data_IF_869116424631
#
_entry.id   IF_869116424631
#
_cell.length_a   1.000
_cell.length_b   1.000
_cell.length_c   1.000
_cell.angle_alpha   90.00
_cell.angle_beta   90.00
_cell.angle_gamma   90.00
#
_symmetry.space_group_name_H-M   'P 1'
#
loop_
_entity.id
_entity.type
_entity.pdbx_description
1 polymer ?
#
# COMPACT_ATOMS: atom_id res chain seq x y z
N UNK A 1 -4.42 12.13 32.57
CA UNK A 1 -4.29 11.46 30.91
C UNK A 1 -2.92 12.20 30.21
N UNK A 2 -1.53 11.69 30.52
CA UNK A 2 -0.61 12.11 29.98
C UNK A 2 -1.17 12.43 28.41
N UNK A 3 -0.07 12.87 27.95
CA UNK A 3 -0.32 13.37 26.71
C UNK A 3 0.44 12.29 26.02
N UNK A 4 -0.18 11.60 25.16
CA UNK A 4 0.14 10.53 24.06
C UNK A 4 1.17 10.53 23.09
N UNK A 5 1.61 11.88 22.80
CA UNK A 5 2.22 12.11 21.51
C UNK A 5 3.37 12.85 22.52
N UNK A 6 4.39 13.62 21.85
CA UNK A 6 5.36 14.69 21.68
C UNK A 6 4.91 15.67 21.48
N UNK A 7 4.90 16.76 22.08
CA UNK A 7 4.91 17.69 22.01
C UNK A 7 5.46 18.40 20.30
N UNK A 8 5.29 18.48 19.28
CA UNK A 8 5.60 18.77 18.04
C UNK A 8 6.37 20.51 18.13
N UNK A 9 8.25 19.82 18.47
CA UNK A 9 8.86 21.60 18.85
C UNK A 9 9.36 21.71 17.71
N UNK A 10 9.09 21.11 16.04
CA UNK A 10 9.80 21.33 15.29
C UNK A 10 9.97 22.33 14.64
N UNK A 11 10.95 23.54 14.16
CA UNK A 11 10.60 24.93 13.53
C UNK A 11 9.64 25.21 12.11
N UNK A 12 8.99 26.40 12.06
CA UNK A 12 8.10 26.58 11.05
C UNK A 12 9.10 26.10 9.70
N UNK A 13 8.39 25.64 8.73
CA UNK A 13 8.63 26.34 7.65
C UNK A 13 9.22 27.41 6.99
N UNK A 14 10.54 27.77 6.76
CA UNK A 14 11.01 29.27 6.16
C UNK A 14 11.53 28.89 4.78
N UNK A 15 10.85 29.70 3.61
CA UNK A 15 10.69 29.59 2.13
C UNK A 15 12.11 30.44 2.17
N UNK A 16 12.69 29.12 1.33
CA UNK A 16 14.47 29.80 0.91
C UNK A 16 14.79 31.50 0.06
N UNK A 17 13.77 32.14 -0.15
CA UNK A 17 13.67 33.36 -0.60
C UNK A 17 14.13 34.78 0.63
N UNK A 18 13.73 34.62 1.88
CA UNK A 18 13.81 34.83 2.76
C UNK A 18 15.14 35.30 3.39
N UNK A 19 16.08 36.71 3.46
CA UNK A 19 16.90 36.97 3.58
C UNK A 19 16.91 37.12 5.55
N UNK A 20 17.02 35.72 5.99
CA UNK A 20 17.33 36.21 7.31
C UNK A 20 18.65 35.56 7.89
N UNK A 21 19.37 36.47 8.42
CA UNK A 21 20.35 36.14 9.49
C UNK A 21 19.32 35.39 10.90
N UNK A 22 19.94 34.27 10.48
CA UNK A 22 19.66 32.63 11.75
C UNK A 22 20.82 32.20 11.86
N UNK A 23 20.73 32.53 13.10
CA UNK A 23 22.17 31.99 13.60
C UNK A 23 21.82 29.83 13.61
N UNK A 24 23.19 29.72 12.89
CA UNK A 24 22.62 28.14 12.63
C UNK A 24 22.86 26.74 13.71
N UNK A 25 22.13 27.57 15.19
CA UNK A 25 23.14 26.65 16.29
C UNK A 25 21.93 25.79 16.54
N UNK A 26 20.62 26.20 16.58
CA UNK A 26 19.64 25.73 17.38
C UNK A 26 18.17 24.67 16.32
N UNK A 27 18.79 24.69 15.12
CA UNK A 27 17.96 23.56 14.13
C UNK A 27 18.63 22.47 13.77
N UNK A 28 18.26 21.55 13.78
CA UNK A 28 18.44 19.93 13.49
C UNK A 28 19.25 19.97 12.48
N UNK A 29 20.08 19.87 12.07
CA UNK A 29 21.17 19.79 11.21
C UNK A 29 20.64 18.81 9.80
N UNK A 30 19.39 17.78 10.45
CA UNK A 30 18.99 17.04 9.34
C UNK A 30 17.86 17.98 8.45
N UNK A 31 17.53 18.75 9.38
CA UNK A 31 16.32 20.00 8.61
C UNK A 31 16.78 20.93 7.88
N UNK A 32 17.78 21.45 7.89
CA UNK A 32 18.58 22.41 7.07
C UNK A 32 19.13 21.66 5.83
N UNK A 33 19.08 20.54 5.44
CA UNK A 33 19.96 19.53 4.18
C UNK A 33 18.28 20.16 3.24
N UNK A 34 19.56 20.26 1.94
CA UNK A 34 18.70 20.98 1.21
C UNK A 34 18.04 19.19 0.58
N UNK A 35 16.72 19.26 -0.52
CA UNK A 35 16.02 18.44 -0.84
C UNK A 35 17.42 17.39 -1.29
N UNK A 36 18.00 17.16 -2.14
CA UNK A 36 18.93 16.32 -3.05
C UNK A 36 19.64 15.30 -1.84
N UNK A 37 20.17 15.92 -1.03
CA UNK A 37 21.07 15.77 0.04
C UNK A 37 20.46 14.79 1.32
N UNK A 38 18.96 15.38 1.53
CA UNK A 38 17.79 14.58 2.52
C UNK A 38 17.64 13.26 1.78
N UNK A 39 17.21 13.62 0.73
CA UNK A 39 16.83 12.10 0.06
C UNK A 39 17.95 11.01 -0.18
N UNK A 40 18.88 10.97 -0.33
CA UNK A 40 20.12 10.55 -0.35
C UNK A 40 20.39 9.44 0.86
N UNK A 41 20.84 10.24 2.35
CA UNK A 41 21.08 10.16 3.26
C UNK A 41 19.30 9.44 4.22
N UNK A 42 18.61 9.76 3.73
CA UNK A 42 17.32 8.58 3.54
C UNK A 42 17.09 7.45 3.44
N UNK A 43 17.64 7.50 2.29
CA UNK A 43 17.66 5.77 1.01
C UNK A 43 18.53 5.42 1.54
N UNK A 44 19.91 5.79 2.22
CA UNK A 44 21.06 5.32 2.96
C UNK A 44 20.80 4.36 4.38
N UNK A 45 19.94 5.18 5.14
CA UNK A 45 19.28 4.62 6.06
C UNK A 45 18.47 3.25 6.64
N UNK A 46 17.28 3.60 5.32
CA UNK A 46 16.54 2.88 4.89
C UNK A 46 17.02 0.84 4.43
N UNK A 47 18.26 1.55 3.54
CA UNK A 47 18.87 0.33 3.36
C UNK A 47 19.28 -0.39 4.52
N UNK A 48 19.45 -0.01 5.60
CA UNK A 48 19.91 -0.69 6.96
C UNK A 48 19.18 -0.80 7.28
N UNK A 49 17.83 -0.51 7.54
CA UNK A 49 16.83 -0.80 8.18
C UNK A 49 15.72 -2.04 7.56
N UNK A 50 16.36 -2.83 6.67
CA UNK A 50 15.99 -3.69 5.79
C UNK A 50 16.53 -5.49 6.06
N UNK A 51 15.88 -6.03 6.13
CA UNK A 51 15.89 -7.71 5.96
C UNK A 51 16.54 -8.44 7.41
N UNK A 52 15.63 -8.94 8.25
CA UNK A 52 15.49 -9.98 8.95
C UNK A 52 14.21 -10.83 8.23
N UNK A 53 14.89 -11.90 7.71
CA UNK A 53 13.39 -12.97 7.27
C UNK A 53 13.35 -14.05 8.14
N UNK A 54 13.38 -13.79 9.53
CA UNK A 54 12.87 -14.51 10.66
C UNK A 54 11.59 -14.19 11.92
N UNK A 55 11.51 -12.39 11.80
CA UNK A 55 10.23 -11.84 12.11
C UNK A 55 8.73 -11.84 11.89
N UNK A 56 8.53 -12.55 10.46
CA UNK A 56 7.41 -12.82 10.52
C UNK A 56 6.22 -13.87 10.43
N UNK A 57 6.21 -14.00 11.41
CA UNK A 57 4.96 -14.79 12.21
C UNK A 57 3.66 -14.25 11.35
N UNK A 58 3.29 -15.26 10.20
CA UNK A 58 1.82 -15.31 9.86
C UNK A 58 0.43 -14.45 9.81
N UNK A 59 1.27 -13.32 10.05
CA UNK A 59 -0.04 -12.46 10.44
C UNK A 59 -0.59 -11.15 9.52
N UNK A 60 0.89 -10.15 8.91
CA UNK A 60 0.93 -9.06 8.25
C UNK A 60 1.21 -8.97 6.62
N UNK A 61 0.67 -9.16 6.01
CA UNK A 61 0.83 -9.66 4.20
C UNK A 61 1.27 -8.57 3.25
N UNK A 62 1.04 -6.76 3.36
CA UNK A 62 1.80 -6.23 2.97
C UNK A 62 2.05 -5.02 3.77
N UNK A 63 1.08 -4.14 5.20
CA UNK A 63 1.59 -3.35 5.43
C UNK A 63 2.92 -3.27 6.23
N UNK A 64 3.72 -4.60 6.32
CA UNK A 64 5.23 -4.60 7.37
C UNK A 64 5.77 -4.26 5.63
N UNK A 65 5.31 -5.24 4.38
CA UNK A 65 5.89 -5.25 3.10
C UNK A 65 6.24 -3.73 2.34
N UNK A 66 5.43 -3.41 2.30
CA UNK A 66 5.45 -1.54 2.27
C UNK A 66 6.54 -0.79 2.50
N UNK A 67 7.49 -1.01 3.99
CA UNK A 67 8.55 -0.47 4.25
C UNK A 67 9.73 -0.78 3.28
N UNK A 68 9.27 -2.23 3.02
CA UNK A 68 10.26 -2.84 2.07
C UNK A 68 10.30 -2.14 0.46
N UNK A 69 9.38 -2.05 0.10
CA UNK A 69 8.23 -1.81 -1.53
C UNK A 69 9.61 -0.77 -2.10
N UNK A 70 9.74 0.25 -1.35
CA UNK A 70 10.65 1.52 -1.72
C UNK A 70 11.74 1.63 -2.43
N UNK A 71 12.42 0.05 -1.95
CA UNK A 71 14.15 -0.32 -2.15
C UNK A 71 13.84 -1.34 -2.84
N UNK A 72 14.35 -1.88 -4.31
CA UNK A 72 15.37 -2.36 -4.36
C UNK A 72 14.94 -2.82 -5.89
N UNK A 73 16.01 -2.23 -6.87
CA UNK A 73 16.39 -2.49 -8.50
C UNK A 73 17.46 -3.49 -8.63
N UNK A 74 17.06 -4.52 -7.91
CA UNK A 74 18.12 -5.58 -7.85
C UNK A 74 17.71 -7.32 -8.71
N UNK A 75 17.86 -7.49 -9.82
CA UNK A 75 17.65 -8.88 -10.09
C UNK A 75 17.00 -10.25 -9.13
N UNK A 76 18.12 -9.96 -8.09
CA UNK A 76 18.36 -11.21 -6.98
C UNK A 76 17.13 -11.57 -5.73
N UNK A 77 16.43 -10.36 -5.87
CA UNK A 77 15.37 -10.62 -4.80
C UNK A 77 13.72 -10.73 -5.27
N UNK A 78 13.97 -10.72 -6.88
CA UNK A 78 12.81 -11.13 -7.57
C UNK A 78 12.36 -12.39 -7.55
N UNK A 79 13.33 -13.12 -7.91
CA UNK A 79 13.66 -15.00 -7.27
C UNK A 79 13.06 -15.09 -6.25
N UNK A 80 13.62 -14.52 -5.12
CA UNK A 80 13.00 -14.50 -3.53
C UNK A 80 11.29 -14.15 -3.52
N UNK A 81 11.10 -13.33 -3.97
CA UNK A 81 9.98 -12.46 -3.80
C UNK A 81 8.77 -13.55 -4.51
N UNK A 82 9.59 -14.05 -6.14
CA UNK A 82 8.25 -15.16 -6.64
C UNK A 82 8.38 -16.22 -5.98
N UNK A 83 9.50 -16.80 -5.11
CA UNK A 83 8.97 -17.88 -4.34
C UNK A 83 8.09 -17.91 -3.41
N UNK A 84 8.68 -17.20 -2.71
CA UNK A 84 7.72 -16.05 -1.35
C UNK A 84 6.34 -15.78 -1.70
N UNK A 85 5.73 -15.25 -2.56
CA UNK A 85 4.52 -14.85 -3.42
C UNK A 85 4.08 -16.07 -3.54
N UNK A 86 4.37 -17.23 -3.99
CA UNK A 86 3.71 -18.47 -4.64
C UNK A 86 3.10 -18.84 -2.95
N UNK A 87 3.76 -18.95 -1.89
CA UNK A 87 3.64 -19.55 -0.70
C UNK A 87 2.76 -18.57 0.07
N UNK A 88 2.78 -17.90 -0.20
CA UNK A 88 1.66 -16.84 0.03
C UNK A 88 0.47 -16.49 -0.82
N UNK A 89 0.44 -17.28 -2.11
CA UNK A 89 -0.87 -17.44 -2.61
C UNK A 89 -1.96 -18.29 -2.39
N UNK A 90 -1.58 -19.49 -0.89
CA UNK A 90 -2.48 -20.50 -0.03
C UNK A 90 -3.34 -19.70 1.18
N UNK A 91 -2.75 -18.46 1.61
CA UNK A 91 -3.29 -17.93 2.51
C UNK A 91 -4.81 -17.22 2.49
N UNK A 92 -5.55 -18.11 3.16
CA UNK A 92 -7.23 -18.23 3.41
C UNK A 92 -7.82 -16.85 3.18
N UNK A 93 -8.94 -16.59 2.78
CA UNK A 93 -9.60 -15.62 2.94
C UNK A 93 -9.47 -13.84 2.94
N UNK A 94 -8.38 -13.73 2.35
CA UNK A 94 -8.22 -12.33 2.65
C UNK A 94 -7.83 -11.96 1.29
N UNK A 95 -8.10 -10.19 1.05
CA UNK A 95 -8.77 -10.38 -0.89
C UNK A 95 -8.32 -8.78 -1.01
N UNK A 96 -7.86 -8.28 0.09
CA UNK A 96 -7.54 -6.66 0.21
C UNK A 96 -5.87 -6.43 -0.73
N UNK A 97 -5.60 -5.27 -0.99
CA UNK A 97 -4.28 -5.11 -1.50
C UNK A 97 -3.32 -5.04 -0.49
N UNK A 98 -3.56 -4.54 1.09
CA UNK A 98 -2.47 -4.54 2.11
C UNK A 98 -3.09 -5.46 2.82
N UNK A 99 -4.03 -6.15 2.61
CA UNK A 99 -4.21 -7.38 4.31
C UNK A 99 -4.46 -8.60 3.55
N UNK A 100 -4.10 -8.93 1.89
CA UNK A 100 -4.77 -10.10 1.53
C UNK A 100 -4.03 -10.54 0.49
N UNK A 101 -4.52 -11.42 -0.24
CA UNK A 101 -3.54 -11.82 -1.43
C UNK A 101 -3.49 -11.07 -2.63
N UNK A 102 -4.81 -10.22 -2.87
CA UNK A 102 -4.70 -9.27 -4.04
C UNK A 102 -3.69 -8.19 -4.20
N UNK A 103 -3.14 -7.99 -2.69
CA UNK A 103 -1.75 -7.29 -2.48
C UNK A 103 -0.54 -8.13 -3.36
N UNK A 104 -0.17 -9.08 -2.84
CA UNK A 104 0.82 -10.36 -3.33
C UNK A 104 0.92 -10.75 -4.92
N UNK A 105 -0.65 -10.50 -5.36
CA UNK A 105 -0.68 -10.92 -6.75
C UNK A 105 -0.99 -10.24 -7.56
N UNK A 106 -1.39 -8.43 -6.90
CA UNK A 106 -1.20 -7.39 -7.80
C UNK A 106 0.84 -7.14 -7.87
N UNK A 107 1.19 -7.17 -7.25
CA UNK A 107 2.92 -6.75 -6.94
C UNK A 107 3.24 -7.69 -8.38
N UNK A 108 3.21 -9.32 -7.76
CA UNK A 108 3.45 -10.14 -8.97
C UNK A 108 3.62 -10.43 -10.24
N UNK A 109 2.17 -10.08 -10.64
CA UNK A 109 1.51 -9.49 -11.55
C UNK A 109 2.29 -8.38 -12.09
N UNK A 110 3.09 -7.10 -11.93
CA UNK A 110 4.03 -6.14 -12.09
C UNK A 110 4.82 -6.50 -12.02
N UNK A 111 5.61 -7.40 -11.66
CA UNK A 111 7.02 -8.50 -11.72
C UNK A 111 7.04 -9.25 -12.90
N UNK A 112 6.04 -9.97 -13.13
CA UNK A 112 6.62 -10.78 -14.06
C UNK A 112 6.01 -9.84 -15.60
N UNK A 113 5.07 -9.24 -15.58
CA UNK A 113 5.06 -8.05 -16.23
C UNK A 113 6.43 -7.72 -17.24
N UNK A 114 6.76 -6.93 -15.84
CA UNK A 114 8.56 -6.74 -16.18
C UNK A 114 9.52 -7.72 -16.48
N UNK A 115 9.37 -8.74 -15.97
CA UNK A 115 10.42 -9.97 -16.45
C UNK A 115 10.41 -10.49 -17.86
N UNK A 116 8.63 -9.94 -18.49
CA UNK A 116 8.04 -10.52 -19.70
C UNK A 116 7.67 -12.09 -19.51
N UNK A 117 7.23 -12.40 -18.56
CA UNK A 117 6.87 -13.43 -17.99
C UNK A 117 5.12 -14.10 -17.74
N UNK A 118 4.80 -13.87 -19.27
CA UNK A 118 3.18 -13.69 -19.94
C UNK A 118 2.70 -15.17 -18.67
N UNK A 119 3.20 -16.41 -18.38
CA UNK A 119 2.55 -17.33 -17.88
C UNK A 119 2.65 -17.19 -15.93
N UNK A 120 3.42 -16.45 -15.65
CA UNK A 120 3.14 -15.61 -14.14
C UNK A 120 1.68 -14.57 -14.18
N UNK A 121 2.14 -13.82 -15.16
CA UNK A 121 1.40 -12.72 -15.01
C UNK A 121 -0.29 -13.15 -15.25
N UNK A 122 -0.64 -14.01 -16.14
CA UNK A 122 -2.39 -14.40 -16.00
C UNK A 122 -2.35 -15.64 -14.90
N UNK A 123 -1.17 -16.17 -13.94
CA UNK A 123 -1.77 -16.80 -12.98
C UNK A 123 -2.06 -15.87 -11.91
N UNK A 124 -1.39 -14.35 -11.42
CA UNK A 124 -1.62 -13.72 -10.33
C UNK A 124 -2.77 -12.91 -11.16
N UNK A 125 -3.08 -12.93 -12.17
CA UNK A 125 -4.66 -11.94 -12.51
C UNK A 125 -5.93 -12.90 -12.18
N UNK A 126 -5.79 -13.77 -11.44
CA UNK A 126 -6.71 -14.37 -11.20
C UNK A 126 -7.38 -14.70 -9.88
N UNK A 127 -6.85 -13.22 -9.36
CA UNK A 127 -8.19 -12.64 -7.91
C UNK A 127 -9.51 -12.63 -8.39
N UNK A 128 -9.87 -13.37 -7.41
CA UNK A 128 -11.15 -13.63 -6.89
C UNK A 128 -12.07 -12.84 -5.41
N UNK A 129 -13.18 -12.21 -5.55
CA UNK A 129 -13.88 -11.35 -4.72
C UNK A 129 -14.71 -12.30 -4.22
N UNK A 130 -14.94 -12.78 -2.50
CA UNK A 130 -15.92 -13.21 -2.12
C UNK A 130 -16.89 -12.67 -2.23
N UNK A 131 -18.11 -13.53 -2.16
CA UNK A 131 -19.52 -12.44 -1.56
C UNK A 131 -20.12 -11.81 -1.09
N UNK A 132 -19.47 -12.15 0.59
CA UNK A 132 -19.19 -11.79 1.51
C UNK A 132 -18.60 -11.17 2.44
N UNK A 133 -18.09 -9.63 2.15
CA UNK A 133 -16.80 -8.48 2.34
C UNK A 133 -17.78 -7.69 3.37
N UNK A 134 -16.66 -7.01 3.66
CA UNK A 134 -17.65 -5.61 4.19
C UNK A 134 -16.65 -4.22 3.13
N UNK A 135 -17.09 -3.07 3.18
CA UNK A 135 -16.93 -1.92 2.47
C UNK A 135 -15.80 -1.63 2.42
N UNK A 136 -14.88 -1.93 3.62
CA UNK A 136 -14.15 -1.21 3.79
C UNK A 136 -12.11 -1.79 3.42
N UNK A 137 -11.22 -0.75 3.34
CA UNK A 137 -9.96 -0.56 2.91
C UNK A 137 -9.35 -2.07 2.86
N UNK A 138 -9.18 -2.24 4.09
CA UNK A 138 -8.28 -3.21 4.34
C UNK A 138 -8.65 -5.08 4.43
N UNK A 139 -9.86 -5.01 4.38
CA UNK A 139 -10.19 -6.64 4.39
C UNK A 139 -11.84 -6.03 3.36
N UNK A 140 -12.41 -5.58 3.08
CA UNK A 140 -13.46 -5.08 2.28
C UNK A 140 -13.53 -4.96 0.78
N UNK A 141 -14.03 -4.79 -0.29
CA UNK A 141 -14.61 -4.46 -1.84
C UNK A 141 -13.65 -3.33 -1.89
N UNK A 142 -13.40 -2.55 -0.93
CA UNK A 142 -12.90 -0.81 -1.18
C UNK A 142 -10.97 -1.46 -1.66
N UNK A 143 -10.74 -2.49 -0.90
CA UNK A 143 -9.27 -2.77 -0.84
C UNK A 143 -9.17 -3.89 -1.97
N UNK A 144 -10.06 -4.66 -2.37
CA UNK A 144 -9.75 -5.30 -3.73
C UNK A 144 -10.06 -4.42 -4.78
N UNK A 145 -10.77 -3.23 -4.88
CA UNK A 145 -10.78 -2.31 -6.05
C UNK A 145 -9.34 -1.36 -5.97
N UNK A 146 -9.07 -1.19 -4.54
CA UNK A 146 -7.39 -0.67 -4.75
C UNK A 146 -6.49 -1.69 -5.26
N UNK A 147 -6.49 -2.68 -5.34
CA UNK A 147 -5.52 -3.55 -5.99
C UNK A 147 -5.93 -3.98 -7.97
N UNK A 148 -7.21 -3.55 -8.02
CA UNK A 148 -7.58 -3.55 -9.11
C UNK A 148 -7.08 -2.43 -10.23
N UNK A 149 -7.67 -1.13 -9.43
CA UNK A 149 -6.75 0.15 -9.64
C UNK A 149 -5.63 0.21 -9.90
N UNK A 150 -4.64 -0.42 -9.00
CA UNK A 150 -3.31 -0.64 -8.61
C UNK A 150 -2.67 -1.25 -10.19
N UNK A 151 -2.96 -2.58 -10.91
CA UNK A 151 -2.88 -3.04 -11.57
C UNK A 151 -3.27 -2.18 -13.11
N UNK A 152 -4.42 -1.61 -13.42
CA UNK A 152 -4.78 -1.09 -14.48
C UNK A 152 -3.53 0.11 -14.94
N UNK A 153 -3.69 0.90 -13.44
CA UNK A 153 -2.03 1.46 -13.68
C UNK A 153 -0.48 1.25 -13.99
N UNK A 154 -0.28 0.00 -13.46
CA UNK A 154 1.25 -0.55 -13.73
C UNK A 154 1.04 -1.33 -14.59
N UNK A 155 0.24 -2.33 -15.03
CA UNK A 155 0.09 -3.24 -16.31
C UNK A 155 -0.43 -2.59 -17.82
N UNK A 156 -1.38 -1.73 -17.58
CA UNK A 156 -1.92 -0.76 -18.61
C UNK A 156 -3.72 -0.94 -18.25
N UNK A 157 -3.88 -0.25 -19.42
CA UNK A 157 -5.83 -0.15 -19.02
C UNK A 157 -6.31 -1.31 -19.34
N UNK A 158 -7.56 -1.61 -18.67
CA UNK A 158 -8.39 -2.14 -18.86
C UNK A 158 -7.72 -3.50 -18.51
N UNK A 159 -6.61 -4.36 -17.91
CA UNK A 159 -5.96 -5.56 -17.21
C UNK A 159 -7.14 -5.86 -16.39
N UNK A 160 -8.18 -5.27 -15.64
CA UNK A 160 -8.83 -5.85 -14.99
C UNK A 160 -9.88 -4.93 -15.81
N UNK A 161 -11.30 -5.81 -16.19
CA UNK A 161 -11.97 -5.15 -17.08
C UNK A 161 -12.31 -3.90 -16.31
N UNK A 162 -12.96 -2.75 -16.57
CA UNK A 162 -13.84 -2.09 -16.29
C UNK A 162 -15.17 -2.21 -15.61
N UNK A 163 -15.99 -2.90 -16.31
CA UNK A 163 -17.28 -3.64 -16.47
C UNK A 163 -17.29 -4.35 -14.87
N UNK A 164 -16.04 -5.04 -14.77
CA UNK A 164 -15.88 -5.53 -13.17
C UNK A 164 -15.60 -4.90 -12.02
N UNK A 165 -15.09 -4.23 -12.14
CA UNK A 165 -14.71 -2.99 -11.27
C UNK A 165 -16.32 -2.26 -10.87
N UNK A 166 -16.86 -1.91 -12.02
CA UNK A 166 -17.92 -1.31 -11.74
C UNK A 166 -19.29 -1.70 -10.82
N UNK A 167 -19.42 -2.96 -11.16
CA UNK A 167 -19.97 -4.27 -10.41
C UNK A 167 -19.72 -4.10 -8.71
N UNK A 168 -18.27 -3.89 -8.75
CA UNK A 168 -18.04 -3.77 -7.24
C UNK A 168 -18.61 -2.57 -6.48
N UNK A 169 -18.13 -1.59 -7.24
CA UNK A 169 -18.75 -0.27 -6.68
C UNK A 169 -20.25 0.02 -6.81
N UNK A 170 -21.29 -0.76 -7.75
CA UNK A 170 -22.83 -0.62 -7.53
C UNK A 170 -22.94 -1.13 -6.16
N UNK A 171 -22.27 -2.11 -5.86
CA UNK A 171 -22.74 -3.10 -4.99
C UNK A 171 -22.70 -2.42 -3.54
N UNK A 172 -21.29 -1.63 -3.42
CA UNK A 172 -20.30 -0.99 -2.57
C UNK A 172 -21.75 0.53 -2.28
N UNK A 173 -21.87 0.73 -3.12
CA UNK A 173 -23.17 2.07 -3.00
C UNK A 173 -24.39 1.71 -2.53
N UNK A 174 -24.59 0.40 -2.99
CA UNK A 174 -26.25 0.20 -3.06
C UNK A 174 -26.43 -0.69 -1.33
N UNK A 175 -25.47 -0.83 -1.02
CA UNK A 175 -25.33 -1.51 0.33
C UNK A 175 -25.29 -0.40 1.39
N UNK A 176 -24.41 0.75 0.90
CA UNK A 176 -23.67 2.04 1.84
C UNK A 176 -25.14 2.25 1.85
N UNK A 177 -25.66 2.65 0.67
CA UNK A 177 -27.01 3.24 0.65
C UNK A 177 -28.48 2.71 1.68
N UNK A 178 -28.46 1.26 1.50
CA UNK A 178 -29.32 1.14 2.45
C UNK A 178 -28.94 0.95 3.85
N UNK A 179 -27.76 1.43 4.28
CA UNK A 179 -27.06 1.59 5.79
C UNK A 179 -27.45 2.68 6.34
N UNK A 180 -27.40 3.84 5.23
CA UNK A 180 -27.11 5.61 5.25
C UNK A 180 -29.04 5.62 5.33
N UNK A 181 -29.99 4.62 5.03
CA UNK A 181 -31.16 5.11 5.35
C UNK A 181 -31.49 5.21 7.14
N UNK A 182 -30.41 4.88 7.97
CA UNK A 182 -30.72 5.13 9.42
C UNK A 182 -29.99 6.11 10.12
N UNK A 183 -28.85 6.85 9.46
CA UNK A 183 -28.21 8.01 9.56
C UNK A 183 -28.65 9.12 8.71
N UNK A 184 -28.38 10.41 8.87
CA UNK A 184 -28.34 11.66 8.25
C UNK A 184 -27.24 11.81 7.23
N UNK A 185 -26.37 10.57 6.97
CA UNK A 185 -24.98 10.38 5.70
C UNK A 185 -25.30 10.00 4.39
N UNK A 186 -25.37 10.37 3.45
CA UNK A 186 -25.70 10.01 2.09
C UNK A 186 -25.08 8.53 1.78
N UNK A 187 -24.36 8.19 2.15
CA UNK A 187 -23.29 6.61 2.61
C UNK A 187 -23.00 6.41 3.77
N UNK A 188 -22.85 5.06 4.24
CA UNK A 188 -22.41 4.20 5.39
C UNK A 188 -22.25 3.49 5.98
N UNK A 189 -20.85 2.65 6.15
CA UNK A 189 -20.53 1.55 6.01
C UNK A 189 -20.16 1.23 7.52
N UNK A 190 -19.93 -0.19 8.20
CA UNK A 190 -20.02 -0.80 8.93
C UNK A 190 -18.78 -2.01 9.38
N UNK A 191 -17.98 -2.04 9.99
CA UNK A 191 -17.02 -2.56 10.07
C UNK A 191 -17.01 -3.68 11.99
N UNK A 192 -17.36 -4.82 11.84
CA UNK A 192 -17.12 -5.30 13.55
C UNK A 192 -18.22 -4.55 14.34
N UNK A 193 -19.53 -4.19 13.78
CA UNK A 193 -20.38 -4.00 14.70
C UNK A 193 -20.15 -2.35 14.96
#
# INVERSE_FOLDING_TARGET
MADRFFSNEMPDFVPETSTTNSTLSDTPKKLSFRYPTENTYSLHNMTHLSFNPLLFSHRVIVISASSSFILLHTTRVLLGLLTWSLKLINLPRRVTFICGRAGVCALGAVLAKHAGDERQLNRFLQIKLPSDLPNELLYGRVGFLSACTFLNKHIGDNTISATRMRAVVDEIVKDDRRLANKVRCPLMYERHG
#
